data_IF_306316381151
#
_entry.id   IF_306316381151
#
_cell.length_a   1.000
_cell.length_b   1.000
_cell.length_c   1.000
_cell.angle_alpha   90.00
_cell.angle_beta   90.00
_cell.angle_gamma   90.00
#
_symmetry.space_group_name_H-M   'P 1'
#
loop_
_entity.id
_entity.type
_entity.pdbx_description
1 polymer ?
#
# COMPACT_ATOMS: atom_id res chain seq x y z
N UNK A 1 11.81 28.57 -42.10
CA UNK A 1 12.73 28.11 -40.47
C UNK A 1 11.34 27.99 -39.66
N UNK A 2 11.69 26.49 -38.93
CA UNK A 2 10.95 25.28 -38.19
C UNK A 2 11.26 26.31 -36.60
N UNK A 3 10.37 27.04 -35.68
CA UNK A 3 11.08 27.22 -34.14
C UNK A 3 11.44 25.63 -33.36
N UNK A 4 12.63 25.40 -33.44
CA UNK A 4 12.78 24.25 -32.85
C UNK A 4 13.06 24.87 -31.16
N UNK A 5 11.90 25.11 -30.57
CA UNK A 5 11.98 25.41 -29.00
C UNK A 5 12.05 23.58 -28.10
N UNK A 6 12.53 23.22 -27.68
CA UNK A 6 12.73 22.26 -26.89
C UNK A 6 11.65 22.69 -25.83
N UNK A 7 10.65 21.71 -25.81
CA UNK A 7 9.68 22.26 -24.33
C UNK A 7 10.51 22.12 -23.27
N UNK A 8 10.50 23.40 -22.11
CA UNK A 8 11.03 23.32 -21.03
C UNK A 8 10.78 21.75 -19.80
N UNK A 9 11.43 21.53 -19.50
CA UNK A 9 11.23 20.50 -18.36
C UNK A 9 10.23 20.83 -17.50
N UNK A 10 9.58 21.78 -17.33
CA UNK A 10 8.17 22.80 -16.86
C UNK A 10 6.84 22.00 -17.08
N UNK A 11 7.10 22.07 -18.68
CA UNK A 11 5.82 21.62 -19.52
C UNK A 11 5.70 20.37 -19.95
N UNK A 12 6.60 19.35 -19.52
CA UNK A 12 6.60 18.01 -19.79
C UNK A 12 6.28 17.41 -18.09
N UNK A 13 6.26 18.04 -16.98
CA UNK A 13 6.09 17.87 -15.70
C UNK A 13 4.48 18.25 -15.86
N UNK A 14 3.63 19.21 -16.46
CA UNK A 14 2.48 19.60 -16.65
C UNK A 14 1.50 18.43 -17.49
N UNK A 15 2.53 17.79 -18.23
CA UNK A 15 1.61 16.88 -19.14
C UNK A 15 1.31 15.46 -18.67
N UNK A 16 1.93 15.44 -17.57
CA UNK A 16 1.42 13.31 -16.97
C UNK A 16 0.28 14.01 -15.17
N UNK A 17 -0.86 13.36 -16.03
CA UNK A 17 -2.04 13.59 -14.31
C UNK A 17 -1.21 13.61 -13.67
N UNK A 18 -1.87 14.16 -12.59
CA UNK A 18 -0.84 13.84 -10.89
C UNK A 18 -1.31 12.94 -10.37
N UNK A 19 -0.60 11.96 -9.71
CA UNK A 19 -1.00 10.92 -9.24
C UNK A 19 -0.29 10.56 -7.86
N UNK A 20 -1.49 10.82 -6.80
CA UNK A 20 -0.56 10.82 -5.47
C UNK A 20 0.20 9.32 -4.77
N UNK A 21 0.26 8.23 -5.79
CA UNK A 21 0.30 6.85 -5.59
C UNK A 21 1.71 6.58 -6.75
N UNK A 22 2.26 7.41 -7.88
CA UNK A 22 2.88 7.46 -8.46
C UNK A 22 4.43 7.31 -7.87
N UNK A 23 5.20 6.17 -8.34
CA UNK A 23 6.21 5.85 -7.71
C UNK A 23 8.00 5.40 -8.52
N UNK A 24 8.75 5.91 -8.28
CA UNK A 24 9.93 4.88 -9.15
C UNK A 24 10.49 4.16 -8.71
N UNK A 25 10.26 3.07 -9.95
CA UNK A 25 10.82 1.33 -9.40
C UNK A 25 12.05 1.51 -9.75
N UNK A 26 13.09 2.40 -10.28
CA UNK A 26 14.28 2.68 -10.94
C UNK A 26 14.87 2.87 -12.38
N UNK A 27 15.74 2.46 -12.69
CA UNK A 27 16.29 3.27 -14.24
C UNK A 27 16.01 1.60 -15.23
N UNK A 28 15.33 1.78 -16.65
CA UNK A 28 15.59 0.58 -17.45
C UNK A 28 17.02 0.33 -17.74
N UNK A 29 16.43 -0.73 -19.03
CA UNK A 29 18.28 -1.09 -19.89
C UNK A 29 18.45 0.12 -20.18
N UNK A 30 17.74 1.18 -20.62
CA UNK A 30 17.95 2.39 -21.20
C UNK A 30 19.00 3.53 -20.50
N UNK A 31 18.40 3.73 -19.24
CA UNK A 31 19.08 4.52 -18.47
C UNK A 31 18.03 5.57 -17.83
N UNK A 32 16.53 5.09 -18.45
CA UNK A 32 15.07 6.08 -18.12
C UNK A 32 14.68 5.43 -16.95
N UNK A 33 14.29 6.86 -16.67
CA UNK A 33 13.29 6.59 -15.07
C UNK A 33 12.21 5.87 -15.67
N UNK A 34 12.07 4.27 -14.94
CA UNK A 34 10.54 3.59 -14.69
C UNK A 34 9.71 3.97 -13.77
N UNK A 35 9.04 4.76 -13.67
CA UNK A 35 7.89 4.95 -12.88
C UNK A 35 6.73 5.05 -13.23
N UNK A 36 5.67 4.28 -11.89
CA UNK A 36 3.70 3.84 -12.67
C UNK A 36 3.28 4.55 -11.10
N UNK A 37 2.18 4.87 -11.02
CA UNK A 37 1.08 4.85 -10.25
C UNK A 37 0.94 3.53 -9.31
N UNK A 38 1.17 3.60 -8.14
CA UNK A 38 1.05 2.14 -7.54
C UNK A 38 -0.64 1.88 -7.83
N UNK A 39 -1.71 3.04 -7.48
CA UNK A 39 -2.78 2.46 -8.14
C UNK A 39 -3.28 2.04 -9.35
N UNK A 40 -2.08 2.08 -10.45
CA UNK A 40 -2.62 1.02 -11.82
C UNK A 40 -2.41 -0.30 -11.48
N UNK A 41 -1.42 -0.70 -10.82
CA UNK A 41 -1.15 -1.75 -10.46
C UNK A 41 -2.10 -2.19 -9.40
N UNK A 42 -3.14 -2.42 -8.04
CA UNK A 42 -3.60 -1.57 -7.38
C UNK A 42 -3.27 -2.57 -6.19
N UNK A 43 -2.29 -3.85 -6.78
CA UNK A 43 -1.90 -4.73 -5.49
C UNK A 43 -0.43 -4.83 -6.25
N UNK A 44 0.17 -5.50 -5.37
CA UNK A 44 1.99 -5.51 -5.76
C UNK A 44 2.03 -7.15 -5.00
N UNK A 45 3.10 -7.76 -5.83
CA UNK A 45 3.91 -9.04 -4.69
C UNK A 45 5.05 -8.48 -4.76
N UNK A 46 5.92 -8.01 -4.27
CA UNK A 46 7.41 -7.62 -4.26
C UNK A 46 8.08 -8.87 -3.59
N UNK A 47 9.12 -9.86 -4.28
CA UNK A 47 9.38 -11.02 -4.33
C UNK A 47 10.83 -11.17 -4.42
N UNK A 48 11.46 -11.82 -3.61
CA UNK A 48 13.14 -12.09 -3.93
C UNK A 48 13.82 -12.53 -2.50
N UNK A 49 14.69 -13.34 -2.51
CA UNK A 49 15.74 -13.95 -1.92
C UNK A 49 15.93 -13.03 -0.86
N UNK A 50 16.47 -13.66 0.31
CA UNK A 50 17.66 -12.29 1.42
C UNK A 50 18.77 -12.34 0.60
N UNK A 51 19.00 -10.91 1.04
CA UNK A 51 19.91 -10.15 0.11
C UNK A 51 19.81 -9.88 -1.16
N UNK A 52 18.49 -9.90 -1.69
CA UNK A 52 18.29 -9.27 -2.89
C UNK A 52 18.09 -7.61 -3.03
N UNK A 53 18.03 -7.17 -1.78
CA UNK A 53 17.77 -6.19 -1.92
C UNK A 53 16.06 -5.64 -1.77
N UNK A 54 15.81 -6.31 -1.35
CA UNK A 54 14.12 -6.43 -1.85
C UNK A 54 13.42 -4.81 -0.60
N UNK A 55 14.31 -5.06 0.97
CA UNK A 55 13.74 -3.90 1.81
C UNK A 55 14.20 -2.56 1.54
N UNK A 56 15.50 -2.09 0.93
CA UNK A 56 15.98 -0.83 0.36
C UNK A 56 15.14 -0.86 -0.91
N UNK A 57 14.70 -1.72 -1.58
CA UNK A 57 13.96 -1.17 -2.90
C UNK A 57 12.71 -1.11 -2.22
N UNK A 58 11.63 -1.38 -1.65
CA UNK A 58 10.76 -1.33 -0.99
C UNK A 58 10.52 0.65 -0.39
N UNK A 59 11.62 0.59 0.64
CA UNK A 59 11.99 2.19 1.38
C UNK A 59 12.57 2.90 0.65
N UNK A 60 13.21 2.85 -0.90
CA UNK A 60 13.29 3.64 -1.54
C UNK A 60 12.18 3.91 -2.71
N UNK A 61 11.35 3.24 -3.00
CA UNK A 61 10.11 3.34 -3.95
C UNK A 61 8.82 4.01 -2.98
N UNK A 62 8.32 3.57 -1.55
CA UNK A 62 7.93 4.43 -0.51
C UNK A 62 8.41 6.13 -0.24
N UNK A 63 9.56 6.02 -0.14
CA UNK A 63 10.12 7.53 -0.33
C UNK A 63 9.90 8.33 -1.83
N UNK A 64 10.08 7.87 -2.63
CA UNK A 64 9.81 8.73 -3.86
C UNK A 64 8.60 8.96 -3.79
N UNK A 65 7.17 8.26 -3.12
CA UNK A 65 5.75 8.16 -3.09
C UNK A 65 5.57 9.57 -1.91
N UNK A 66 6.36 9.19 -1.14
CA UNK A 66 5.93 10.44 0.03
C UNK A 66 6.71 11.56 -0.62
N UNK A 67 7.88 11.67 -1.45
CA UNK A 67 7.95 13.29 -1.99
C UNK A 67 7.63 13.55 -3.25
N UNK A 68 6.63 12.75 -3.41
CA UNK A 68 5.52 13.16 -4.54
C UNK A 68 4.15 13.63 -3.82
N UNK A 69 3.26 12.56 -2.96
CA UNK A 69 2.12 13.04 -2.26
C UNK A 69 2.28 13.75 -1.28
N UNK A 70 1.72 14.68 -0.69
CA UNK A 70 1.05 14.82 0.56
C UNK A 70 0.18 14.42 1.24
N UNK A 71 0.52 14.43 2.95
CA UNK A 71 0.41 13.81 3.70
C UNK A 71 -1.68 13.39 3.70
N UNK A 72 -2.31 14.31 3.11
CA UNK A 72 -4.08 14.51 2.90
C UNK A 72 -4.31 13.44 1.60
N UNK A 73 -3.06 13.52 0.83
CA UNK A 73 -3.47 12.83 -0.27
C UNK A 73 -3.51 11.50 -0.17
N UNK A 74 -2.21 10.38 0.47
CA UNK A 74 -1.78 9.55 0.87
C UNK A 74 -1.67 8.97 2.84
N UNK A 75 -1.86 7.54 2.80
CA UNK A 75 -2.02 7.05 4.00
C UNK A 75 -0.59 6.05 3.57
N UNK A 76 0.02 5.25 4.78
CA UNK A 76 0.87 4.48 4.79
C UNK A 76 0.57 3.91 5.82
N UNK A 77 0.66 2.27 5.57
CA UNK A 77 -0.18 1.33 7.09
C UNK A 77 1.14 -0.30 6.91
N UNK A 78 1.44 -0.07 7.85
CA UNK A 78 2.72 -1.14 7.69
C UNK A 78 2.43 -2.39 8.40
N UNK A 79 2.89 -3.74 8.14
CA UNK A 79 3.16 -4.41 8.94
C UNK A 79 3.74 -5.38 8.67
N UNK A 80 5.04 -5.10 10.03
CA UNK A 80 5.99 -5.63 9.47
C UNK A 80 6.58 -6.79 10.88
N UNK A 81 6.39 -8.14 11.23
CA UNK A 81 6.45 -8.79 12.14
C UNK A 81 7.97 -9.29 12.66
N UNK A 82 8.75 -8.32 11.87
CA UNK A 82 10.43 -8.79 12.39
C UNK A 82 10.55 -7.41 13.00
N UNK A 83 9.80 -6.40 12.95
CA UNK A 83 10.69 -4.97 14.10
C UNK A 83 11.68 -4.89 13.58
N UNK A 84 12.06 -4.29 12.08
CA UNK A 84 13.34 -4.36 11.65
C UNK A 84 13.55 -3.35 11.15
N UNK A 85 12.75 -3.63 9.16
CA UNK A 85 12.87 -3.02 8.35
C UNK A 85 12.36 -1.41 8.39
N UNK A 86 10.91 -1.59 8.86
CA UNK A 86 9.87 -0.48 8.96
C UNK A 86 9.91 0.35 10.21
N UNK A 87 10.69 0.31 11.28
CA UNK A 87 10.52 0.61 12.28
C UNK A 87 10.71 2.33 11.79
N UNK A 88 12.08 2.68 11.35
CA UNK A 88 11.54 4.26 10.74
C UNK A 88 10.33 5.01 10.44
N UNK A 89 9.39 4.29 10.29
CA UNK A 89 7.61 4.67 9.66
C UNK A 89 7.48 5.00 11.03
N UNK A 90 7.54 4.87 12.58
CA UNK A 90 6.74 5.26 13.41
C UNK A 90 7.14 6.54 13.18
N UNK A 91 5.76 7.51 13.35
CA UNK A 91 5.45 8.53 14.08
C UNK A 91 5.57 9.60 12.25
N UNK A 92 6.11 9.18 11.61
CA UNK A 92 5.55 9.31 9.85
C UNK A 92 4.21 10.30 9.70
N UNK A 93 4.28 11.53 9.44
CA UNK A 93 3.07 12.27 9.12
C UNK A 93 2.34 11.30 8.07
N UNK A 94 2.35 10.46 7.17
CA UNK A 94 1.91 9.26 6.34
C UNK A 94 1.16 8.25 6.74
N UNK A 95 1.67 7.85 8.01
CA UNK A 95 1.70 6.91 8.97
C UNK A 95 0.57 6.81 10.07
N UNK A 96 -0.84 7.18 9.75
CA UNK A 96 -2.08 7.53 11.23
C UNK A 96 -1.84 6.07 12.21
N UNK A 97 -1.30 4.49 11.93
CA UNK A 97 -1.09 3.68 12.24
C UNK A 97 0.71 3.97 12.58
N UNK A 98 0.98 3.45 13.85
CA UNK A 98 2.42 2.88 14.08
C UNK A 98 2.70 1.47 13.30
N UNK A 99 3.94 1.31 12.67
CA UNK A 99 4.21 -0.44 12.19
C UNK A 99 3.02 -1.43 13.28
N UNK A 100 3.09 -2.14 12.50
CA UNK A 100 1.69 -3.29 13.06
C UNK A 100 3.14 -4.44 13.53
N UNK A 101 3.47 -4.61 14.24
CA UNK A 101 4.45 -6.00 14.67
C UNK A 101 3.91 -7.32 15.69
N UNK A 102 2.75 -7.11 15.75
CA UNK A 102 1.83 -8.11 16.38
C UNK A 102 1.23 -9.09 15.33
N UNK A 103 1.02 -10.38 15.13
CA UNK A 103 0.46 -10.89 14.58
C UNK A 103 -1.57 -11.02 14.36
N UNK A 104 -1.98 -11.11 15.81
CA UNK A 104 -3.25 -10.28 16.15
C UNK A 104 -3.21 -9.25 15.76
N UNK A 105 -2.36 -8.03 15.94
CA UNK A 105 -2.55 -6.37 15.56
C UNK A 105 -2.94 -6.28 14.16
N UNK A 106 -1.70 -7.34 13.42
CA UNK A 106 -1.64 -7.21 11.84
C UNK A 106 -3.28 -7.48 11.38
N UNK A 107 -3.91 -8.81 11.80
CA UNK A 107 -5.43 -9.60 11.63
C UNK A 107 -5.91 -8.14 11.84
N UNK A 108 -6.55 -7.13 12.65
CA UNK A 108 -7.05 -6.53 13.15
C UNK A 108 -6.64 -5.08 12.16
N UNK A 109 -5.46 -4.72 11.39
CA UNK A 109 -5.59 -3.73 10.94
C UNK A 109 -5.89 -3.98 9.53
N UNK A 110 -5.80 -5.11 8.87
CA UNK A 110 -6.29 -6.05 7.94
C UNK A 110 -7.84 -5.94 7.87
N UNK A 111 -8.78 -6.21 8.84
CA UNK A 111 -10.16 -6.31 9.31
C UNK A 111 -10.40 -4.72 9.33
N UNK A 112 -9.41 -3.84 9.85
CA UNK A 112 -9.89 -2.31 9.61
C UNK A 112 -9.70 -1.75 8.42
N UNK A 113 -9.01 -2.18 7.41
CA UNK A 113 -8.97 -1.96 6.21
C UNK A 113 -9.79 -2.33 5.20
N UNK A 114 -10.55 -3.75 5.47
CA UNK A 114 -11.42 -4.63 4.39
C UNK A 114 -13.04 -3.49 5.08
N UNK A 115 -13.38 -3.20 6.21
CA UNK A 115 -14.47 -2.39 6.77
C UNK A 115 -14.30 -0.77 6.51
N UNK A 116 -12.57 0.03 6.19
CA UNK A 116 -13.06 1.47 5.76
C UNK A 116 -12.38 0.89 4.08
N UNK A 117 -12.68 0.17 3.46
CA UNK A 117 -13.06 -0.19 1.62
C UNK A 117 -14.53 0.03 1.62
N UNK A 118 -15.16 -1.12 2.34
CA UNK A 118 -16.83 -1.20 2.63
C UNK A 118 -17.09 0.34 3.08
N UNK A 119 -16.85 1.06 3.79
CA UNK A 119 -17.27 2.73 4.31
C UNK A 119 -17.21 3.93 3.12
N UNK A 120 -15.66 3.33 2.76
CA UNK A 120 -15.36 3.95 1.23
C UNK A 120 -16.51 4.20 -0.17
N UNK A 121 -17.07 2.73 -0.22
CA UNK A 121 -17.74 2.01 -1.28
C UNK A 121 -19.24 3.22 -1.18
N UNK A 122 -19.56 3.03 0.34
CA UNK A 122 -21.36 3.45 1.07
C UNK A 122 -20.77 5.36 0.24
N UNK A 123 -20.06 5.94 0.92
CA UNK A 123 -19.55 7.21 0.35
C UNK A 123 -19.66 7.33 -0.97
N UNK A 124 -18.62 6.91 -1.46
CA UNK A 124 -18.67 6.54 -3.26
C UNK A 124 -19.95 6.61 -3.86
N UNK A 125 -21.09 5.78 -3.04
CA UNK A 125 -22.23 5.61 -3.94
C UNK A 125 -23.09 6.60 -3.29
N UNK A 126 -23.03 7.33 -2.09
CA UNK A 126 -23.79 8.65 -1.78
C UNK A 126 -23.72 9.59 -2.34
N UNK A 127 -22.51 9.69 -2.70
CA UNK A 127 -21.75 11.06 -3.97
C UNK A 127 -22.06 10.45 -5.90
N UNK A 128 -22.14 9.39 -6.04
CA UNK A 128 -22.69 8.53 -7.37
C UNK A 128 -21.59 8.72 -8.21
N UNK A 129 -20.54 8.47 -7.59
CA UNK A 129 -18.94 8.23 -8.30
C UNK A 129 -18.43 6.88 -7.87
N UNK A 130 -17.93 6.33 -9.11
CA UNK A 130 -17.21 4.71 -9.05
C UNK A 130 -16.38 4.45 -8.13
N UNK A 131 -15.03 5.49 -8.32
CA UNK A 131 -13.80 5.48 -7.40
C UNK A 131 -13.27 6.63 -6.96
N UNK A 132 -12.62 6.52 -5.83
CA UNK A 132 -11.50 7.21 -5.56
C UNK A 132 -11.17 8.61 -6.39
N UNK A 133 -10.65 8.38 -7.46
CA UNK A 133 -10.51 9.78 -8.54
C UNK A 133 -11.60 10.28 -8.78
N UNK A 134 -12.67 10.04 -9.00
CA UNK A 134 -14.22 10.76 -9.68
C UNK A 134 -14.49 11.16 -8.43
N UNK A 135 -14.31 10.53 -7.01
CA UNK A 135 -14.84 11.57 -5.84
C UNK A 135 -13.81 12.42 -5.20
N UNK A 136 -12.41 12.17 -5.46
CA UNK A 136 -11.71 13.66 -5.36
C UNK A 136 -11.78 14.66 -6.17
N UNK A 137 -12.27 14.37 -7.27
CA UNK A 137 -12.36 15.42 -8.41
C UNK A 137 -13.75 16.30 -8.28
N UNK A 138 -14.94 15.62 -7.52
CA UNK A 138 -16.28 15.99 -7.48
C UNK A 138 -16.41 16.80 -5.95
N UNK A 139 -15.19 16.27 -5.08
CA UNK A 139 -14.84 17.33 -3.88
C UNK A 139 -14.15 18.48 -4.45
N UNK A 140 -13.40 18.37 -5.41
CA UNK A 140 -12.69 20.10 -5.80
C UNK A 140 -13.58 20.75 -6.36
N UNK A 141 -14.44 20.23 -7.01
CA UNK A 141 -15.08 20.72 -7.92
C UNK A 141 -16.03 21.77 -7.37
N UNK A 142 -16.78 20.81 -6.15
CA UNK A 142 -17.75 21.75 -4.75
C UNK A 142 -17.11 22.31 -4.51
N UNK A 143 -15.90 22.50 -3.73
CA UNK A 143 -14.64 23.07 -3.14
C UNK A 143 -14.53 25.11 -4.34
N UNK A 144 -14.43 24.29 -5.37
CA UNK A 144 -14.39 25.70 -6.07
C UNK A 144 -15.22 26.35 -6.37
N UNK A 145 -16.67 25.37 -6.48
CA UNK A 145 -18.17 26.05 -6.54
C UNK A 145 -18.44 26.98 -5.53
N UNK A 146 -17.86 26.73 -4.63
CA UNK A 146 -18.65 27.52 -2.86
C UNK A 146 -19.08 26.23 -2.44
N UNK A 147 -19.69 25.18 -2.72
CA UNK A 147 -20.58 24.17 -2.07
C UNK A 147 -19.91 23.28 -0.98
N UNK A 148 -19.51 23.93 0.26
CA UNK A 148 -18.70 23.02 1.10
C UNK A 148 -19.19 22.15 1.97
N UNK A 149 -20.68 22.38 2.25
CA UNK A 149 -22.16 22.20 2.61
C UNK A 149 -22.50 20.42 2.09
N UNK A 150 -22.31 20.55 1.05
CA UNK A 150 -22.55 19.26 -0.04
C UNK A 150 -21.22 18.01 0.00
N UNK A 151 -19.80 18.59 0.58
CA UNK A 151 -18.71 17.86 1.03
C UNK A 151 -18.98 16.47 1.92
N UNK A 152 -19.02 15.68 1.93
CA UNK A 152 -19.10 14.41 2.96
C UNK A 152 -18.03 15.39 3.93
N UNK A 153 -18.68 14.71 5.55
CA UNK A 153 -16.99 14.88 6.74
C UNK A 153 -15.84 14.46 6.09
N UNK A 154 -15.10 13.23 5.63
CA UNK A 154 -14.36 13.15 5.00
C UNK A 154 -13.28 13.86 4.01
N UNK A 155 -13.98 14.61 3.73
CA UNK A 155 -13.58 15.81 2.96
C UNK A 155 -13.11 14.75 1.74
N UNK A 156 -11.53 15.34 1.51
CA UNK A 156 -10.31 14.63 0.50
C UNK A 156 -10.43 13.07 0.94
N UNK A 157 -10.84 12.50 -0.02
CA UNK A 157 -10.05 10.83 0.55
C UNK A 157 -8.84 10.26 -0.04
N UNK A 158 -8.04 10.43 1.34
CA UNK A 158 -7.01 9.63 1.35
C UNK A 158 -6.31 8.66 0.13
N UNK A 159 -5.52 7.82 -0.89
CA UNK A 159 -5.31 6.89 -1.06
C UNK A 159 -4.60 6.06 0.03
N UNK A 160 -4.84 4.43 0.31
CA UNK A 160 -3.96 3.83 1.46
C UNK A 160 -2.91 3.10 0.84
N UNK A 161 -1.69 2.91 1.21
CA UNK A 161 -1.00 2.02 0.44
C UNK A 161 -0.39 1.00 1.95
N UNK A 162 -0.64 0.09 1.89
CA UNK A 162 -0.75 -1.31 3.47
C UNK A 162 0.59 -2.11 2.70
N UNK A 163 1.95 -2.12 3.15
CA UNK A 163 3.28 -2.48 3.40
C UNK A 163 2.83 -3.75 3.99
N UNK A 164 2.93 -5.22 3.50
CA UNK A 164 2.74 -6.29 4.56
C UNK A 164 4.56 -6.59 4.00
N UNK A 165 5.51 -6.72 5.40
CA UNK A 165 7.22 -7.03 4.79
C UNK A 165 7.31 -8.64 4.28
N UNK A 166 6.87 -9.36 5.54
CA UNK A 166 6.54 -11.03 5.11
C UNK A 166 5.65 -11.82 5.54
N UNK A 167 5.40 -11.61 4.17
CA UNK A 167 3.53 -12.50 4.23
C UNK A 167 3.69 -13.82 4.59
N UNK A 168 4.79 -14.44 4.20
CA UNK A 168 5.00 -15.24 4.47
C UNK A 168 4.35 -16.11 6.15
N UNK A 169 5.25 -14.92 7.14
CA UNK A 169 5.46 -14.85 8.55
C UNK A 169 4.25 -15.16 8.48
N UNK A 170 2.98 -14.24 8.20
CA UNK A 170 2.11 -13.85 8.74
C UNK A 170 0.80 -14.95 8.16
N UNK A 171 1.08 -15.62 7.05
CA UNK A 171 -0.03 -16.57 6.44
C UNK A 171 0.47 -17.93 7.34
N UNK A 172 1.78 -18.10 7.28
CA UNK A 172 1.97 -19.24 8.25
C UNK A 172 1.61 -19.55 9.87
N UNK A 173 1.32 -18.24 10.63
CA UNK A 173 0.92 -17.99 11.99
C UNK A 173 -0.76 -17.95 11.62
N UNK A 174 -1.44 -17.79 10.91
CA UNK A 174 -2.82 -17.15 10.98
C UNK A 174 -3.34 -17.23 9.18
N UNK A 175 -3.95 -18.29 8.96
CA UNK A 175 -4.15 -18.52 7.85
C UNK A 175 -5.85 -17.69 7.36
N UNK A 176 -6.52 -17.24 8.25
CA UNK A 176 -7.67 -16.41 8.31
C UNK A 176 -7.44 -14.90 7.70
N UNK A 177 -5.85 -14.51 7.78
CA UNK A 177 -5.49 -13.49 7.35
C UNK A 177 -5.12 -13.19 5.39
N UNK A 178 -5.46 -14.71 5.05
CA UNK A 178 -5.03 -14.47 3.25
C UNK A 178 -6.51 -14.13 3.05
N UNK A 179 -7.72 -14.77 3.70
CA UNK A 179 -9.31 -14.20 3.22
C UNK A 179 -9.38 -12.40 3.23
N UNK A 180 -8.69 -12.65 4.18
CA UNK A 180 -8.96 -10.88 4.18
C UNK A 180 -7.95 -9.55 3.11
N UNK A 181 -6.80 -10.42 2.52
CA UNK A 181 -6.02 -10.18 1.43
C UNK A 181 -6.67 -10.32 0.71
N UNK A 182 -6.97 -11.53 0.26
CA UNK A 182 -7.86 -11.86 -0.81
C UNK A 182 -8.89 -10.74 -1.37
N UNK A 183 -9.69 -10.59 -0.12
CA UNK A 183 -10.94 -10.14 -0.01
C UNK A 183 -10.24 -8.54 -0.65
N UNK A 184 -9.39 -7.74 0.01
CA UNK A 184 -8.79 -6.50 -0.09
C UNK A 184 -8.60 -6.24 -1.62
N UNK A 185 -7.56 -7.64 -2.12
CA UNK A 185 -7.13 -7.55 -3.46
C UNK A 185 -8.07 -7.63 -4.69
N UNK A 186 -9.11 -7.96 -4.20
CA UNK A 186 -10.22 -8.38 -5.20
C UNK A 186 -11.08 -6.68 -5.61
N UNK A 187 -11.77 -6.40 -4.59
CA UNK A 187 -12.39 -5.17 -4.20
C UNK A 187 -11.57 -3.21 -3.96
N UNK A 188 -10.44 -3.74 -3.24
CA UNK A 188 -9.88 -2.62 -2.96
C UNK A 188 -9.34 -0.87 -3.86
N UNK A 189 -9.49 -1.88 -5.15
CA UNK A 189 -9.10 -0.69 -6.31
C UNK A 189 -10.17 -0.13 -6.36
N UNK A 190 -11.21 0.02 -6.30
CA UNK A 190 -11.85 1.65 -6.58
C UNK A 190 -11.97 2.57 -4.99
N UNK A 191 -11.85 1.81 -4.32
CA UNK A 191 -12.03 2.24 -2.77
C UNK A 191 -10.54 3.09 -2.28
N UNK A 192 -9.58 2.86 -3.48
CA UNK A 192 -7.89 3.56 -3.13
C UNK A 192 -7.24 3.05 -2.11
N UNK A 193 -7.42 1.41 -1.73
CA UNK A 193 -6.38 0.87 -1.00
C UNK A 193 -5.57 -0.09 -1.63
N UNK A 194 -4.51 -0.09 -1.77
CA UNK A 194 -3.21 -0.81 -2.62
C UNK A 194 -2.27 -1.61 -1.66
N UNK A 195 -2.78 -3.13 -1.67
CA UNK A 195 -1.77 -3.86 -1.30
C UNK A 195 -0.02 -3.68 -1.42
N UNK A 196 0.89 -3.77 -0.72
CA UNK A 196 2.19 -4.34 -1.01
C UNK A 196 2.55 -5.19 -0.40
N UNK A 197 2.37 -6.34 -1.11
CA UNK A 197 2.75 -7.80 -0.32
C UNK A 197 4.38 -8.06 -0.66
N UNK A 198 5.23 -8.37 0.04
CA UNK A 198 6.33 -8.72 0.30
C UNK A 198 6.71 -9.91 0.85
N UNK A 199 7.53 -10.71 0.33
CA UNK A 199 8.13 -12.20 1.22
C UNK A 199 9.57 -12.58 0.39
N UNK A 200 10.65 -13.39 1.38
CA UNK A 200 11.88 -13.42 1.00
C UNK A 200 11.21 -15.02 0.70
N UNK A 201 10.36 -15.56 0.40
CA UNK A 201 9.88 -16.96 0.58
C UNK A 201 8.90 -17.20 -0.77
N UNK A 202 9.34 -16.98 -1.97
CA UNK A 202 8.08 -17.04 -3.00
C UNK A 202 8.08 -18.94 -3.48
N UNK A 203 7.69 -19.64 -2.35
CA UNK A 203 7.10 -20.87 -3.02
C UNK A 203 5.66 -20.88 -3.04
N UNK A 204 5.13 -21.86 -3.59
CA UNK A 204 3.74 -21.85 -4.51
C UNK A 204 2.44 -22.32 -3.34
N UNK A 205 2.68 -22.66 -1.59
CA UNK A 205 2.39 -22.77 -0.67
C UNK A 205 2.18 -21.13 0.22
N UNK A 206 3.21 -20.40 -0.18
CA UNK A 206 3.25 -18.66 0.00
C UNK A 206 2.20 -17.87 -1.00
N UNK A 207 3.19 -17.68 -2.26
CA UNK A 207 2.26 -16.98 -3.10
C UNK A 207 1.32 -18.38 -3.91
N UNK A 208 0.18 -18.09 -3.19
CA UNK A 208 -0.56 -19.15 -4.26
C UNK A 208 -1.38 -18.70 -4.92
N UNK A 209 -1.96 -20.05 -6.43
CA UNK A 209 -2.32 -19.16 -7.02
C UNK A 209 -3.75 -18.34 -7.37
N UNK A 210 -4.36 -18.26 -5.98
CA UNK A 210 -5.15 -17.48 -5.51
C UNK A 210 -4.84 -16.16 -5.29
N UNK A 211 -4.39 -15.52 -4.58
CA UNK A 211 -3.19 -14.63 -4.53
C UNK A 211 -2.54 -14.39 -5.78
N UNK A 212 -2.01 -14.84 -6.38
CA UNK A 212 -1.26 -14.51 -8.09
C UNK A 212 -2.71 -13.80 -8.74
N UNK A 213 -3.67 -14.70 -9.33
CA UNK A 213 -5.06 -14.18 -9.31
C UNK A 213 -5.92 -12.79 -9.43
N UNK A 214 -5.49 -12.08 -8.11
CA UNK A 214 -6.00 -11.02 -7.53
C UNK A 214 -5.22 -9.97 -7.22
N UNK A 215 -3.31 -10.76 -7.22
CA UNK A 215 -2.38 -9.71 -7.37
C UNK A 215 -1.63 -9.69 -8.62
N UNK A 216 -2.10 -9.11 -9.67
CA UNK A 216 -1.00 -9.66 -11.31
C UNK A 216 -0.33 -8.53 -11.39
N UNK A 217 0.30 -7.47 -10.72
CA UNK A 217 1.39 -6.68 -10.44
C UNK A 217 2.35 -7.69 -9.69
N UNK A 218 4.02 -7.64 -10.18
CA UNK A 218 4.71 -8.13 -9.68
C UNK A 218 5.73 -7.54 -9.66
N UNK A 219 6.68 -7.66 -8.58
CA UNK A 219 8.52 -7.29 -8.69
C UNK A 219 9.14 -8.10 -8.21
N UNK A 220 9.81 -8.78 -9.57
CA UNK A 220 10.66 -9.86 -8.87
C UNK A 220 12.38 -9.50 -8.57
N UNK A 221 12.45 -9.79 -7.49
CA UNK A 221 14.16 -9.50 -7.40
C UNK A 221 14.70 -11.06 -7.41
N UNK A 222 16.36 -10.90 -7.03
CA UNK A 222 16.80 -12.19 -7.47
C UNK A 222 16.27 -13.33 -6.58
N UNK A 223 15.88 -14.26 -7.19
CA UNK A 223 15.38 -15.63 -6.31
C UNK A 223 16.63 -16.32 -6.38
N UNK A 224 16.12 -17.93 -5.63
CA UNK A 224 17.54 -19.05 -5.95
C UNK A 224 17.68 -19.76 -6.80
N UNK A 225 16.62 -19.87 -7.60
CA UNK A 225 16.51 -20.65 -8.70
C UNK A 225 14.99 -20.58 -9.74
N UNK A 226 15.42 -20.87 -10.44
CA UNK A 226 14.21 -20.48 -11.68
C UNK A 226 12.62 -20.94 -11.72
N UNK A 227 12.22 -21.55 -10.50
CA UNK A 227 11.19 -22.33 -9.94
C UNK A 227 10.47 -21.09 -9.41
N UNK A 228 11.35 -20.65 -8.34
CA UNK A 228 11.32 -19.32 -7.73
C UNK A 228 10.39 -18.22 -8.44
N UNK A 229 11.41 -17.85 -9.56
CA UNK A 229 11.29 -16.84 -10.92
C UNK A 229 9.48 -17.29 -11.42
N UNK A 230 9.45 -18.32 -11.80
CA UNK A 230 7.82 -18.71 -12.40
C UNK A 230 6.71 -18.68 -11.37
N UNK A 231 7.62 -18.86 -9.99
CA UNK A 231 6.22 -18.20 -8.65
C UNK A 231 5.81 -16.93 -8.62
N UNK A 232 7.07 -15.81 -8.81
CA UNK A 232 7.01 -14.35 -8.85
C UNK A 232 6.24 -13.84 -9.96
N UNK A 233 6.96 -14.36 -11.12
CA UNK A 233 6.68 -13.30 -12.40
C UNK A 233 6.12 -14.01 -13.19
N UNK A 234 6.20 -15.18 -13.23
CA UNK A 234 5.62 -16.34 -14.54
C UNK A 234 6.21 -16.89 -15.51
N UNK A 235 7.63 -16.46 -15.38
CA UNK A 235 8.93 -17.18 -16.36
C UNK A 235 10.19 -16.87 -15.51
N UNK A 236 11.12 -17.74 -16.00
CA UNK A 236 12.33 -17.88 -15.34
C UNK A 236 13.37 -16.64 -15.73
N UNK A 237 14.14 -16.57 -14.92
CA UNK A 237 15.17 -15.02 -15.61
C UNK A 237 15.60 -14.19 -14.10
N UNK A 238 14.12 -13.95 -12.79
CA UNK A 238 14.92 -13.61 -12.11
C UNK A 238 16.09 -14.11 -10.71
N UNK A 239 16.12 -15.39 -11.07
CA UNK A 239 17.37 -16.35 -10.63
C UNK A 239 18.61 -15.56 -11.07
N UNK A 240 18.83 -14.72 -11.98
CA UNK A 240 20.04 -14.54 -13.31
C UNK A 240 20.30 -13.33 -13.01
N UNK A 241 19.15 -12.56 -12.23
CA UNK A 241 19.59 -11.05 -11.87
C UNK A 241 20.58 -10.98 -10.40
N UNK A 242 21.32 -9.73 -10.63
CA UNK A 242 22.39 -9.44 -9.92
C UNK A 242 22.21 -9.23 -8.12
N UNK A 243 20.80 -9.17 -7.50
CA UNK A 243 20.78 -8.92 -6.81
C UNK A 243 20.57 -7.15 -6.40
N UNK A 244 20.83 -7.07 -5.27
CA UNK A 244 20.88 -5.16 -4.82
C UNK A 244 20.02 -4.76 -5.40
N UNK A 245 18.62 -4.59 -6.12
CA UNK A 245 17.70 -4.12 -6.50
C UNK A 245 17.94 -4.05 -7.76
N UNK A 246 18.61 -4.89 -8.70
CA UNK A 246 18.33 -5.98 -9.78
C UNK A 246 17.21 -6.59 -10.21
N UNK A 247 15.90 -5.47 -11.47
CA UNK A 247 14.38 -6.77 -10.60
C UNK A 247 14.01 -6.91 -12.10
N UNK A 248 13.05 -6.88 -11.98
CA UNK A 248 11.64 -7.54 -13.03
C UNK A 248 11.04 -6.62 -12.75
N UNK A 249 9.81 -5.57 -13.16
CA UNK A 249 8.78 -5.37 -12.72
C UNK A 249 8.02 -5.89 -14.03
N UNK A 250 6.98 -6.75 -13.58
CA UNK A 250 5.52 -7.21 -13.97
C UNK A 250 4.12 -6.07 -14.12
N UNK A 251 3.82 -5.64 -15.02
CA UNK A 251 2.56 -4.91 -15.29
C UNK A 251 1.41 -5.59 -14.80
N UNK A 252 0.49 -5.08 -14.60
CA UNK A 252 -0.82 -5.90 -14.96
C UNK A 252 -1.31 -6.45 -16.26
N UNK A 253 -1.38 -5.98 -17.30
CA UNK A 253 -1.07 -6.04 -18.79
C UNK A 253 -0.15 -7.32 -19.37
N UNK A 254 0.74 -7.69 -18.37
CA UNK A 254 1.66 -9.09 -18.52
C UNK A 254 2.89 -7.90 -19.41
N UNK A 255 3.21 -7.07 -19.62
CA UNK A 255 4.43 -6.35 -20.09
C UNK A 255 4.95 -6.57 -18.73
N UNK A 256 6.59 -6.67 -18.99
CA UNK A 256 7.76 -6.73 -18.05
C UNK A 256 9.10 -5.60 -18.38
N UNK A 257 8.96 -4.78 -17.07
CA UNK A 257 10.38 -4.52 -17.62
C UNK A 257 11.42 -4.49 -16.71
N UNK A 258 12.85 -4.62 -16.92
CA UNK A 258 14.05 -4.85 -15.98
C UNK A 258 14.19 -3.57 -15.79
N UNK A 259 14.30 -3.57 -14.30
CA UNK A 259 15.27 -2.36 -14.13
C UNK A 259 16.09 -2.57 -12.69
N UNK A 260 17.17 -1.37 -12.88
CA UNK A 260 17.70 -1.13 -11.64
C UNK A 260 17.09 -0.59 -10.71
N UNK A 261 16.78 -1.11 -9.54
CA UNK A 261 16.17 -0.18 -8.38
C UNK A 261 17.03 0.74 -7.59
N UNK A 262 16.71 2.03 -7.00
CA UNK A 262 18.02 2.96 -6.80
C UNK A 262 18.15 2.79 -5.44
N UNK A 263 19.15 3.23 -4.55
CA UNK A 263 19.93 2.22 -3.53
C UNK A 263 19.47 4.01 -2.54
N UNK A 264 19.07 3.37 -1.33
CA UNK A 264 19.23 4.36 -0.23
C UNK A 264 19.47 3.64 0.81
N UNK A 265 20.55 4.46 1.47
CA UNK A 265 21.18 3.82 3.19
C UNK A 265 19.96 4.18 3.83
N UNK A 266 20.17 3.36 4.89
CA UNK A 266 19.57 3.93 6.27
C UNK A 266 19.59 5.46 7.13
N UNK A 267 20.75 5.97 6.96
CA UNK A 267 21.25 7.13 6.86
C UNK A 267 20.23 8.29 5.73
N UNK A 268 20.64 8.24 4.55
CA UNK A 268 19.83 9.21 3.80
C UNK A 268 18.03 8.90 4.16
N UNK A 269 17.75 7.72 4.64
CA UNK A 269 16.12 7.28 4.80
C UNK A 269 15.82 8.29 6.22
N UNK A 270 16.34 8.31 7.16
CA UNK A 270 16.93 8.75 8.23
C UNK A 270 16.31 10.48 7.91
N UNK A 271 17.17 11.11 7.21
CA UNK A 271 17.09 12.11 7.08
C UNK A 271 16.16 12.88 5.77
N UNK A 272 15.60 11.85 4.93
CA UNK A 272 14.08 11.96 4.29
C UNK A 272 12.86 12.00 5.25
N UNK A 273 13.12 10.88 6.19
CA UNK A 273 12.19 10.67 7.39
C UNK A 273 11.59 11.35 8.54
N UNK A 274 13.10 12.67 8.58
CA UNK A 274 12.90 13.59 9.62
C UNK A 274 12.72 15.35 9.04
N UNK A 275 13.40 15.22 7.39
CA UNK A 275 12.75 16.51 6.53
C UNK A 275 11.11 16.25 6.76
N UNK A 276 10.55 15.25 6.42
CA UNK A 276 9.13 14.72 6.53
C UNK A 276 8.36 15.37 7.72
N UNK A 277 8.87 14.81 8.68
CA UNK A 277 8.27 15.16 10.17
C UNK A 277 8.13 16.69 10.31
N UNK A 278 9.55 17.20 10.01
CA UNK A 278 9.38 18.48 10.95
C UNK A 278 8.51 19.20 9.58
N UNK A 279 8.32 18.86 8.42
CA UNK A 279 7.43 19.39 6.87
C UNK A 279 6.03 19.54 7.65
N UNK A 280 5.62 18.34 8.05
CA UNK A 280 4.47 18.00 7.92
C UNK A 280 3.80 17.89 9.55
N UNK A 281 3.97 17.50 10.24
CA UNK A 281 4.44 17.30 12.07
C UNK A 281 3.73 16.19 12.39
N UNK A 282 3.00 15.64 13.03
CA UNK A 282 2.53 14.23 13.11
C UNK A 282 1.10 13.91 13.00
N UNK A 283 1.08 12.51 12.69
CA UNK A 283 0.16 12.20 11.75
C UNK A 283 -1.24 12.19 12.29
N UNK A 284 -2.48 12.90 12.10
CA UNK A 284 -4.00 12.63 12.50
C UNK A 284 -3.61 10.71 12.96
N UNK A 285 -3.84 10.44 13.79
CA UNK A 285 -3.60 9.10 14.33
C UNK A 285 -4.95 8.17 14.52
N UNK A 286 -5.21 6.70 13.47
CA UNK A 286 -6.21 6.09 14.04
C UNK A 286 -5.96 4.77 14.99
N UNK A 287 -7.16 4.84 15.59
CA UNK A 287 -7.45 4.04 16.87
C UNK A 287 -8.26 2.85 15.88
N UNK A 288 -7.75 1.86 15.52
CA UNK A 288 -8.23 0.82 14.30
C UNK A 288 -8.98 0.06 14.93
N UNK A 289 -7.80 -0.49 16.97
CA UNK A 289 -8.40 -1.48 17.26
C UNK A 289 -9.74 -1.21 18.30
N UNK A 290 -10.27 0.49 18.62
CA UNK A 290 -11.58 1.03 19.20
C UNK A 290 -12.64 0.82 17.80
N UNK A 291 -12.03 0.86 16.62
CA UNK A 291 -13.31 1.13 15.27
C UNK A 291 -13.67 -0.66 14.95
N UNK A 292 -12.45 -1.63 15.41
CA UNK A 292 -13.01 -3.00 14.91
C UNK A 292 -13.90 -3.17 16.18
N UNK A 293 -13.66 -2.80 17.15
CA UNK A 293 -14.47 -3.26 18.50
C UNK A 293 -16.07 -2.81 18.15
N UNK A 294 -15.94 -1.81 18.19
CA UNK A 294 -17.06 -0.56 17.51
C UNK A 294 -18.04 -1.19 16.67
N UNK A 295 -17.34 -1.86 15.40
CA UNK A 295 -17.90 -2.36 14.20
C UNK A 295 -18.00 -4.32 14.08
N UNK A 296 -17.55 -4.55 15.82
CA UNK A 296 -18.18 -5.77 15.85
C UNK A 296 -16.80 -6.90 14.74
N UNK A 297 -15.74 -5.96 14.99
CA UNK A 297 -14.27 -7.09 14.06
C UNK A 297 -13.84 -7.47 14.73
N UNK A 298 -14.05 -7.76 16.31
CA UNK A 298 -12.72 -8.05 17.33
C UNK A 298 -12.49 -9.03 17.62
N UNK A 299 -13.44 -10.33 16.93
CA UNK A 299 -13.50 -11.97 16.82
C UNK A 299 -11.72 -12.13 18.04
N UNK A 300 -11.19 -11.51 16.89
CA UNK A 300 -9.35 -11.81 17.48
C UNK A 300 -9.06 -11.19 18.59
N UNK A 301 -9.87 -10.62 19.04
CA UNK A 301 -9.59 -9.47 20.29
C UNK A 301 -9.91 -10.04 21.72
N UNK A 302 -10.09 -11.49 21.68
CA UNK A 302 -10.90 -12.44 22.66
C UNK A 302 -10.21 -12.58 23.96
N UNK A 303 -8.91 -12.58 23.35
CA UNK A 303 -7.07 -12.72 24.58
C UNK A 303 -7.39 -10.97 25.56
N UNK A 304 -7.62 -9.91 24.52
CA UNK A 304 -7.74 -8.47 25.44
C UNK A 304 -8.53 -7.87 26.09
N UNK A 305 -9.62 -8.61 26.80
CA UNK A 305 -10.67 -8.24 27.27
C UNK A 305 -10.03 -7.99 28.98
N UNK A 306 -8.74 -8.94 29.76
CA UNK A 306 -8.22 -8.70 30.66
C UNK A 306 -7.49 -7.53 30.90
N UNK A 307 -7.03 -6.89 30.15
CA UNK A 307 -6.45 -5.52 30.44
C UNK A 307 -7.44 -3.93 30.09
N UNK A 308 -8.61 -4.42 29.67
CA UNK A 308 -9.73 -3.04 30.00
C UNK A 308 -10.31 -3.10 31.34
N UNK A 309 -10.53 -1.81 31.63
CA UNK A 309 -11.33 -1.86 32.87
C UNK A 309 -13.11 -1.94 32.92
N UNK A 310 -13.82 -2.97 33.86
CA UNK A 310 -14.85 -3.33 33.55
C UNK A 310 -15.58 -2.41 33.50
N UNK A 311 -15.38 -0.81 33.64
CA UNK A 311 -16.46 0.17 33.48
C UNK A 311 -16.41 0.80 32.45
N UNK A 312 -15.72 -0.08 31.13
CA UNK A 312 -15.80 0.84 29.60
C UNK A 312 -16.22 -0.49 28.99
N UNK A 313 -17.06 -1.49 29.38
CA UNK A 313 -17.17 -2.93 28.65
C UNK A 313 -19.04 -2.68 28.32
N UNK A 314 -18.97 -1.96 27.35
CA UNK A 314 -20.49 -1.65 27.04
C UNK A 314 -20.45 -2.07 25.87
N UNK A 315 -20.80 -3.03 25.83
CA UNK A 315 -21.08 -3.95 24.37
C UNK A 315 -22.74 -4.10 24.02
N UNK A 316 -23.02 -3.04 23.10
CA UNK A 316 -24.28 -2.77 22.21
C UNK A 316 -23.87 -4.05 21.24
N UNK A 317 -25.00 -4.96 21.54
CA UNK A 317 -25.40 -6.19 20.52
C UNK A 317 -25.35 -5.24 19.30
N UNK A 318 -24.94 -5.82 18.27
CA UNK A 318 -25.40 -5.38 16.65
C UNK A 318 -26.44 -5.39 16.26
N UNK A 319 -27.18 -4.82 15.96
CA UNK A 319 -28.26 -4.62 15.23
C UNK A 319 -28.28 -5.61 13.81
N UNK A 320 -28.71 -6.57 13.80
CA UNK A 320 -28.79 -7.36 12.88
C UNK A 320 -29.68 -7.10 11.97
N UNK A 321 -29.41 -6.66 10.56
CA UNK A 321 -30.46 -6.80 9.47
C UNK A 321 -29.40 -5.73 8.38
N UNK A 322 -29.32 -7.44 7.42
CA UNK A 322 -28.85 -7.29 6.11
C UNK A 322 -30.01 -8.34 5.83
N UNK A 323 -30.91 -8.51 5.36
CA UNK A 323 -31.97 -9.80 4.19
C UNK A 323 -32.14 -8.59 2.99
N UNK A 324 -31.27 -9.66 2.07
CA UNK A 324 -31.26 -9.49 0.44
C UNK A 324 -32.56 -8.85 -0.29
#
# INVERSE_FOLDING_TARGET
MADNRQPSKHSLLKTLAYDPTDAVFGLDTNGEVFHTPISKGPHWIVAGQTGSGKSVYVNSMMASVMFHAVPDELKIMVIDPKKVEFEPYKGLPYCPIDPVTDMNDAYGLLSYLCWEMDRRYEVLAAMKVRNIEDYNQKVEELRQAGKEDEIPEDGRMAYIICIIDEYADLVMTEKSVEDLIIRLAQKARAAGISLLIATQRPSADIVSSTIKANVPARIGLKTTDSMNSMIVIDEPGCEKLAGYGDSVVKLTDGSMVKVQGPFISDGELHTIFDHLREKYGEPDRIDFKTICVENGLAEWMEDYEDDVPMSQRHIKKPKQTFSW
#
